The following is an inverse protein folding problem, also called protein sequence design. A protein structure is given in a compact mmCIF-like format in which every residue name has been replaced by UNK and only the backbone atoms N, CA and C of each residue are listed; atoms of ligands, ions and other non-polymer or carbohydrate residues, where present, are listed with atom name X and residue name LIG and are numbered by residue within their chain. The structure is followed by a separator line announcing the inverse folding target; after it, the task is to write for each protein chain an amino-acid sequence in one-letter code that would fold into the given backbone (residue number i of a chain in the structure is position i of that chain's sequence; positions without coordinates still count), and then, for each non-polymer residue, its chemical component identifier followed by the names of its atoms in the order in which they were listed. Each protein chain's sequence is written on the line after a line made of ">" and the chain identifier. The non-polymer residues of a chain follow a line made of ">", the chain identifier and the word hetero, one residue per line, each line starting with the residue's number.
data_IF_584270118484
#
_entry.id   IF_584270118484
#
_cell.length_a   1.000
_cell.length_b   1.000
_cell.length_c   1.000
_cell.angle_alpha   90.00
_cell.angle_beta   90.00
_cell.angle_gamma   90.00
#
_symmetry.space_group_name_H-M   'P 1'
#
loop_
_entity.id
_entity.type
_entity.pdbx_description
1 polymer ?
#
# COMPACT_ATOMS: atom_id res chain seq x y z
N UNK A 1 -44.40 -3.45 47.58
CA UNK A 1 -44.30 -4.39 47.08
C UNK A 1 -44.01 -3.31 45.70
N UNK A 2 -43.20 -2.49 45.03
CA UNK A 2 -43.09 -1.78 44.64
C UNK A 2 -42.77 -2.48 42.90
N UNK A 3 -43.72 -2.58 42.11
CA UNK A 3 -43.11 -3.20 40.58
C UNK A 3 -42.48 -2.04 39.95
N UNK A 4 -41.01 -2.17 39.63
CA UNK A 4 -40.68 -1.66 38.41
C UNK A 4 -40.47 -2.34 37.07
N UNK A 5 -41.84 -1.44 36.42
CA UNK A 5 -41.61 -1.86 35.01
C UNK A 5 -40.76 -1.19 34.34
N UNK A 6 -39.27 -1.56 34.37
CA UNK A 6 -38.36 -1.23 33.51
C UNK A 6 -38.82 -0.95 31.98
N UNK A 7 -39.47 -0.09 31.37
CA UNK A 7 -39.39 0.05 29.90
C UNK A 7 -37.65 -0.04 29.11
N UNK A 8 -38.09 -0.77 28.66
CA UNK A 8 -36.24 -1.50 28.22
C UNK A 8 -37.13 -0.36 26.66
N UNK A 9 -36.52 0.98 26.77
CA UNK A 9 -36.37 2.09 25.38
C UNK A 9 -35.27 1.04 24.77
N UNK A 10 -35.96 0.78 23.25
CA UNK A 10 -34.73 -0.12 22.51
C UNK A 10 -34.20 0.94 21.92
N UNK A 11 -32.59 0.99 21.87
CA UNK A 11 -31.72 1.62 21.51
C UNK A 11 -31.40 1.06 20.14
N UNK A 12 -32.49 1.56 18.87
CA UNK A 12 -32.52 1.57 17.33
C UNK A 12 -30.84 1.69 17.21
N UNK A 13 -29.49 0.85 17.11
CA UNK A 13 -28.66 0.97 17.20
C UNK A 13 -28.52 1.23 15.74
N UNK A 14 -29.10 1.75 14.79
CA UNK A 14 -28.99 1.97 13.57
C UNK A 14 -27.56 2.58 13.05
N UNK A 15 -26.71 2.24 11.78
CA UNK A 15 -25.97 2.89 11.02
C UNK A 15 -26.26 4.33 10.85
N UNK A 16 -25.60 5.65 10.31
CA UNK A 16 -25.93 6.17 9.56
C UNK A 16 -25.39 6.26 8.16
N UNK A 17 -26.61 6.33 7.28
CA UNK A 17 -26.65 5.35 5.87
C UNK A 17 -25.87 6.53 4.86
N UNK A 18 -26.17 8.04 5.44
CA UNK A 18 -25.43 9.05 4.56
C UNK A 18 -23.82 8.56 4.69
N UNK A 19 -23.44 8.31 5.50
CA UNK A 19 -21.86 8.20 5.72
C UNK A 19 -21.40 6.61 4.94
N UNK A 20 -22.24 5.79 5.26
CA UNK A 20 -21.89 4.47 4.46
C UNK A 20 -22.47 4.53 2.34
N UNK A 21 -23.42 5.18 2.70
CA UNK A 21 -24.12 4.94 1.48
C UNK A 21 -23.87 5.79 0.39
N UNK A 22 -23.38 7.42 0.53
CA UNK A 22 -22.71 8.04 -0.04
C UNK A 22 -21.40 8.82 0.29
N UNK A 23 -21.15 9.14 1.68
CA UNK A 23 -19.32 9.68 1.62
C UNK A 23 -18.13 8.48 1.74
N UNK A 24 -18.66 7.54 1.83
CA UNK A 24 -17.34 6.87 1.23
C UNK A 24 -17.48 6.05 0.01
N UNK A 25 -18.68 5.78 -0.76
CA UNK A 25 -18.75 5.86 -1.99
C UNK A 25 -18.07 6.45 -2.75
N UNK A 26 -18.38 8.54 -2.36
CA UNK A 26 -17.39 9.23 -3.31
C UNK A 26 -16.27 9.46 -3.36
N UNK A 27 -15.90 9.07 -2.12
CA UNK A 27 -14.13 9.33 -1.69
C UNK A 27 -13.63 8.15 -2.66
N UNK A 28 -13.92 6.40 -2.65
CA UNK A 28 -13.61 5.53 -3.34
C UNK A 28 -13.56 5.85 -4.74
N UNK A 29 -14.38 6.51 -5.06
CA UNK A 29 -14.26 7.02 -6.80
C UNK A 29 -13.29 8.38 -7.20
N UNK A 30 -12.97 8.86 -6.34
CA UNK A 30 -11.85 9.92 -6.12
C UNK A 30 -10.95 9.71 -6.48
N UNK A 31 -10.36 8.02 -5.07
CA UNK A 31 -9.10 7.10 -5.05
C UNK A 31 -9.18 6.54 -6.50
N UNK A 32 -10.34 5.86 -7.02
CA UNK A 32 -10.39 4.70 -8.13
C UNK A 32 -9.71 5.77 -9.48
N UNK A 33 -10.50 6.99 -9.77
CA UNK A 33 -10.20 7.74 -11.17
C UNK A 33 -8.70 8.09 -10.84
N UNK A 34 -8.23 8.69 -9.96
CA UNK A 34 -6.72 8.97 -9.30
C UNK A 34 -5.69 7.94 -9.45
N UNK A 35 -6.10 6.93 -8.67
CA UNK A 35 -5.35 6.05 -8.96
C UNK A 35 -5.23 4.99 -10.09
N UNK A 36 -6.33 4.60 -11.07
CA UNK A 36 -6.35 4.34 -11.97
C UNK A 36 -5.41 4.73 -13.30
N UNK A 37 -5.74 6.21 -12.95
CA UNK A 37 -4.69 7.37 -14.04
C UNK A 37 -3.39 7.17 -13.93
N UNK A 38 -3.25 7.11 -12.25
CA UNK A 38 -1.22 7.31 -11.62
C UNK A 38 -0.53 6.00 -12.24
N UNK A 39 -1.57 4.89 -11.68
CA UNK A 39 -1.12 3.31 -11.68
C UNK A 39 -0.79 3.01 -13.42
N UNK A 40 -1.90 3.28 -14.10
CA UNK A 40 -1.47 3.22 -15.97
C UNK A 40 -0.53 3.86 -16.62
N UNK A 41 -0.40 5.27 -15.95
CA UNK A 41 1.25 6.25 -16.60
C UNK A 41 1.83 5.12 -15.95
N UNK A 42 1.85 5.13 -14.71
CA UNK A 42 3.22 3.76 -14.50
C UNK A 42 3.44 3.15 -15.24
N UNK A 43 2.42 1.98 -15.17
CA UNK A 43 2.62 0.55 -15.79
C UNK A 43 2.98 1.16 -17.34
N UNK A 44 2.66 1.78 -18.03
CA UNK A 44 3.29 2.24 -19.21
C UNK A 44 4.49 2.56 -19.44
N UNK A 45 5.07 3.64 -18.35
CA UNK A 45 6.07 4.27 -18.57
C UNK A 45 7.32 2.84 -18.34
N UNK A 46 6.81 1.77 -17.05
CA UNK A 46 7.18 0.84 -16.57
C UNK A 46 7.95 -0.49 -17.28
N UNK A 47 7.27 -0.63 -19.08
CA UNK A 47 7.15 -1.13 -19.69
C UNK A 47 8.62 -0.83 -20.58
N UNK A 48 8.53 0.45 -20.66
CA UNK A 48 9.87 0.67 -21.51
C UNK A 48 11.06 1.20 -20.38
N UNK A 49 11.27 1.08 -18.69
CA UNK A 49 12.12 0.76 -17.99
C UNK A 49 12.48 -0.53 -17.98
N UNK A 50 13.62 -0.72 -18.71
CA UNK A 50 14.31 -2.17 -17.76
C UNK A 50 14.64 -2.70 -16.81
N UNK A 51 14.09 -3.74 -16.40
CA UNK A 51 14.45 -4.34 -15.02
C UNK A 51 15.73 -4.63 -14.69
N UNK A 52 17.15 -3.80 -14.57
CA UNK A 52 18.70 -4.03 -14.64
C UNK A 52 18.49 -3.90 -13.18
N UNK A 53 17.68 -3.43 -12.27
CA UNK A 53 17.95 -3.57 -10.67
C UNK A 53 16.77 -4.03 -10.09
N UNK A 54 16.92 -4.77 -9.18
CA UNK A 54 16.15 -5.59 -8.30
C UNK A 54 14.98 -4.40 -7.50
N UNK A 55 15.19 -3.31 -7.11
CA UNK A 55 14.12 -2.66 -6.40
C UNK A 55 13.02 -2.61 -7.63
N UNK A 56 13.54 -2.54 -8.93
CA UNK A 56 12.71 -1.91 -10.39
C UNK A 56 11.36 -2.98 -10.04
N UNK A 57 12.06 -4.50 -10.16
CA UNK A 57 11.46 -5.92 -10.30
C UNK A 57 10.02 -5.23 -8.83
N UNK A 58 10.39 -4.71 -7.79
CA UNK A 58 9.68 -5.01 -6.89
C UNK A 58 8.40 -3.96 -7.15
N UNK A 59 8.40 -2.58 -8.23
CA UNK A 59 7.89 -1.73 -7.90
C UNK A 59 7.12 -2.17 -8.91
N UNK A 60 7.64 -2.36 -9.93
CA UNK A 60 6.88 -3.49 -10.94
C UNK A 60 5.31 -4.32 -10.51
N UNK A 61 5.60 -5.12 -9.61
CA UNK A 61 4.70 -5.74 -9.61
C UNK A 61 3.91 -4.55 -8.00
N UNK A 62 4.53 -3.89 -7.29
CA UNK A 62 3.40 -2.72 -6.67
C UNK A 62 2.36 -2.62 -7.80
N UNK A 63 2.83 -2.05 -8.78
CA UNK A 63 2.01 -1.53 -9.95
C UNK A 63 0.72 -2.13 -10.01
N UNK A 64 1.53 -3.50 -10.51
CA UNK A 64 0.38 -4.61 -10.90
C UNK A 64 -0.54 -4.15 -9.65
N UNK A 65 -0.03 -4.80 -8.20
CA UNK A 65 -0.85 -5.11 -6.94
C UNK A 65 -1.86 -3.95 -6.92
N UNK A 66 -1.56 -2.71 -7.37
CA UNK A 66 -2.62 -1.61 -7.20
C UNK A 66 -3.64 -1.19 -8.06
N UNK A 67 -3.30 -1.66 -9.18
CA UNK A 67 -3.98 -1.69 -10.54
C UNK A 67 -4.69 -2.85 -10.13
N UNK A 68 -4.61 -3.90 -9.84
CA UNK A 68 -5.33 -4.99 -9.75
C UNK A 68 -6.36 -4.84 -7.92
N UNK A 69 -5.77 -4.09 -7.65
CA UNK A 69 -6.54 -3.63 -6.28
C UNK A 69 -7.90 -2.55 -6.76
N UNK A 70 -7.48 -1.65 -7.44
CA UNK A 70 -7.79 -0.38 -8.28
C UNK A 70 -9.10 -1.17 -8.95
N UNK A 71 -8.79 -1.70 -9.94
CA UNK A 71 -10.48 -2.42 -10.39
C UNK A 71 -11.48 -2.76 -9.40
N UNK A 72 -11.08 -3.26 -7.74
CA UNK A 72 -12.03 -3.72 -7.28
C UNK A 72 -12.75 -2.55 -6.71
N UNK A 73 -12.21 -1.49 -6.43
CA UNK A 73 -12.94 -0.52 -6.31
C UNK A 73 -14.55 -0.12 -6.82
N UNK A 74 -15.07 -0.20 -7.86
CA UNK A 74 -16.50 -0.19 -8.12
C UNK A 74 -17.02 -0.98 -7.72
N UNK A 75 -16.43 -2.08 -7.53
CA UNK A 75 -17.60 -3.03 -7.05
C UNK A 75 -17.97 -2.94 -5.80
N UNK A 76 -17.20 -2.46 -4.97
CA UNK A 76 -17.57 -2.08 -3.67
C UNK A 76 -18.03 -0.64 -3.92
N UNK A 77 -17.45 0.79 -4.28
CA UNK A 77 -18.75 1.55 -4.77
C UNK A 77 -20.01 1.28 -4.73
N UNK A 78 -20.22 0.71 -6.04
CA UNK A 78 -21.75 -0.24 -6.11
C UNK A 78 -22.51 -0.73 -5.07
N UNK A 79 -22.11 -1.94 -4.66
CA UNK A 79 -22.24 -2.22 -3.53
C UNK A 79 -22.71 -1.45 -1.89
N UNK A 80 -21.94 -0.64 -1.63
CA UNK A 80 -22.07 0.40 -0.45
C UNK A 80 -23.17 1.22 -0.92
N UNK A 81 -23.42 1.93 -1.96
CA UNK A 81 -24.23 2.54 -2.47
C UNK A 81 -25.84 2.23 -2.53
N UNK A 82 -25.95 0.93 -2.85
CA UNK A 82 -27.23 0.27 -2.83
C UNK A 82 -27.59 0.82 -4.45
N UNK A 83 -26.79 0.71 -5.41
CA UNK A 83 -27.21 1.22 -6.65
C UNK A 83 -27.29 0.26 -7.53
N UNK A 84 -26.67 -1.20 -7.30
CA UNK A 84 -26.68 -2.31 -7.38
C UNK A 84 -27.63 -3.65 -6.87
N UNK A 85 -28.30 -4.57 -7.79
CA UNK A 85 -28.63 -5.33 -7.35
C UNK A 85 -27.70 -6.07 -6.40
N UNK A 86 -28.47 -6.77 -5.00
CA UNK A 86 -28.14 -7.28 -3.88
C UNK A 86 -27.52 -8.69 -4.15
N UNK A 87 -27.33 -9.05 -5.41
CA UNK A 87 -25.99 -10.51 -5.67
C UNK A 87 -25.03 -9.55 -6.13
N UNK A 88 -24.88 -8.13 -6.50
CA UNK A 88 -23.45 -7.77 -5.90
C UNK A 88 -22.52 -7.66 -4.97
N UNK A 89 -23.61 -7.62 -3.93
CA UNK A 89 -22.85 -7.59 -2.78
C UNK A 89 -22.17 -9.46 -2.19
N UNK A 90 -23.04 -10.12 -2.84
CA UNK A 90 -22.21 -11.62 -2.78
C UNK A 90 -20.81 -11.86 -3.44
N UNK A 91 -21.02 -11.41 -4.42
CA UNK A 91 -19.90 -10.80 -5.58
C UNK A 91 -18.78 -10.28 -4.74
N UNK A 92 -19.17 -8.96 -4.30
CA UNK A 92 -18.32 -8.18 -3.46
C UNK A 92 -17.36 -9.31 -2.39
N UNK A 93 -17.95 -9.44 -1.62
CA UNK A 93 -17.39 -10.45 -0.31
C UNK A 93 -16.86 -11.74 -1.09
N UNK A 94 -17.32 -12.25 -1.80
CA UNK A 94 -17.09 -13.38 -2.58
C UNK A 94 -15.24 -13.31 -2.83
N UNK A 95 -15.42 -12.14 -3.99
CA UNK A 95 -14.09 -12.13 -5.09
C UNK A 95 -13.80 -10.74 -4.73
N UNK A 96 -13.90 -10.23 -5.02
CA UNK A 96 -13.91 -8.16 -4.99
C UNK A 96 -12.80 -7.93 -3.81
N UNK A 97 -13.56 -8.25 -2.36
CA UNK A 97 -12.80 -8.10 -1.29
C UNK A 97 -11.84 -8.61 -1.16
N UNK A 98 -11.81 -10.00 -1.17
CA UNK A 98 -10.45 -10.57 -1.48
C UNK A 98 -9.31 -10.60 -2.04
N UNK A 99 -9.38 -10.19 -3.40
CA UNK A 99 -8.67 -9.60 -4.49
C UNK A 99 -7.86 -8.43 -3.92
N UNK A 100 -9.08 -7.19 -2.80
CA UNK A 100 -8.67 -5.83 -2.27
C UNK A 100 -7.55 -6.74 -1.54
N UNK A 101 -7.87 -7.32 -0.14
CA UNK A 101 -6.65 -7.57 0.82
C UNK A 101 -5.66 -8.39 0.29
N UNK A 102 -5.78 -9.43 -0.52
CA UNK A 102 -4.30 -10.24 -1.04
C UNK A 102 -3.63 -8.46 -1.95
N UNK A 103 -4.05 -8.18 -2.59
CA UNK A 103 -3.09 -7.31 -3.21
C UNK A 103 -2.32 -6.01 -1.99
N UNK A 104 -3.32 -5.58 -1.37
CA UNK A 104 -3.10 -4.90 -0.11
C UNK A 104 -1.70 -5.55 0.61
N UNK A 105 -1.90 -6.81 1.00
CA UNK A 105 -0.76 -7.69 1.30
C UNK A 105 -0.01 -7.80 0.48
N UNK A 106 0.25 -8.27 -0.78
CA UNK A 106 1.22 -8.47 -1.87
C UNK A 106 2.13 -7.23 -1.82
N UNK A 107 1.61 -5.72 -1.85
CA UNK A 107 2.09 -4.42 -1.76
C UNK A 107 2.85 -4.55 -0.40
N UNK A 108 2.19 -4.22 0.41
CA UNK A 108 2.82 -4.38 2.13
C UNK A 108 4.22 -5.30 1.88
N UNK A 109 4.28 -6.16 1.10
CA UNK A 109 5.04 -7.36 1.28
C UNK A 109 6.39 -6.81 0.31
N UNK A 110 6.15 -6.37 -0.68
CA UNK A 110 6.85 -5.65 -1.33
C UNK A 110 7.79 -4.26 -0.73
N UNK A 111 6.64 -3.62 -0.31
CA UNK A 111 7.57 -2.00 0.58
C UNK A 111 8.66 -2.63 1.59
N UNK A 112 8.13 -4.05 2.17
CA UNK A 112 9.20 -4.50 2.98
C UNK A 112 10.80 -5.04 2.46
N UNK A 113 10.32 -5.51 0.93
CA UNK A 113 11.76 -5.83 0.01
C UNK A 113 12.05 -4.44 -0.20
N UNK A 114 11.50 -3.44 -0.51
CA UNK A 114 12.31 -2.37 -1.28
C UNK A 114 12.79 -1.88 0.28
N UNK A 115 12.45 -1.95 1.34
CA UNK A 115 12.76 -1.22 2.60
C UNK A 115 14.87 -2.06 2.87
N UNK A 116 14.35 -3.35 2.81
CA UNK A 116 15.47 -4.57 2.66
C UNK A 116 16.26 -4.07 2.07
N UNK A 117 16.22 -3.99 0.44
CA UNK A 117 16.77 -3.73 -0.48
C UNK A 117 17.86 -2.66 -0.35
N UNK A 118 17.10 -1.56 0.17
CA UNK A 118 17.65 0.03 0.49
C UNK A 118 19.16 -0.09 1.68
N UNK A 119 18.40 -1.24 2.34
CA UNK A 119 19.27 -0.96 3.75
C UNK A 119 20.65 -2.13 3.60
N UNK A 120 20.62 -2.62 2.85
CA UNK A 120 21.88 -3.81 2.58
C UNK A 120 22.43 -3.06 1.59
N UNK A 121 22.16 -2.10 0.45
CA UNK A 121 22.83 -1.48 -0.36
C UNK A 121 23.41 -0.34 0.17
N UNK A 122 22.93 0.27 1.58
CA UNK A 122 23.33 2.29 2.21
C UNK A 122 24.16 1.25 3.21
N UNK A 123 24.05 0.67 4.07
CA UNK A 123 24.55 0.42 5.46
C UNK A 123 25.41 -0.91 4.92
N UNK A 124 25.38 -1.86 4.67
CA UNK A 124 25.81 -2.98 4.42
C UNK A 124 26.37 -3.60 2.86
N UNK A 125 27.28 -2.54 2.10
CA UNK A 125 27.40 -2.89 0.72
C UNK A 125 28.50 -3.54 0.34
N UNK A 126 29.09 -4.34 1.22
CA UNK A 126 30.12 -5.79 1.09
C UNK A 126 29.26 -6.74 0.95
N UNK A 127 27.84 -7.15 1.42
CA UNK A 127 27.33 -8.11 1.29
C UNK A 127 25.86 -8.42 0.62
N UNK A 128 26.35 -7.30 -0.57
CA UNK A 128 25.09 -7.14 -1.65
C UNK A 128 25.19 -8.29 -2.76
N UNK A 129 25.73 -9.15 -3.29
CA UNK A 129 25.91 -9.83 -4.00
C UNK A 129 25.05 -10.24 -4.66
N UNK A 130 24.43 -11.30 -4.09
CA UNK A 130 23.16 -12.71 -4.53
C UNK A 130 22.06 -11.99 -4.43
N UNK A 131 21.60 -11.36 -3.07
CA UNK A 131 19.85 -11.25 -2.88
C UNK A 131 19.54 -9.80 -3.78
N UNK A 132 20.67 -9.30 -4.43
CA UNK A 132 20.35 -8.11 -4.97
C UNK A 132 20.49 -8.40 -6.54
N UNK A 133 20.41 -9.92 -6.75
CA UNK A 133 20.58 -10.06 -8.27
C UNK A 133 18.98 -9.53 -8.56
N UNK A 134 18.49 -9.43 -10.14
CA UNK A 134 17.33 -9.45 -10.71
C UNK A 134 16.59 -10.92 -10.76
N UNK A 135 17.43 -12.14 -10.92
CA UNK A 135 16.93 -13.41 -10.90
C UNK A 135 16.21 -13.48 -9.53
N UNK A 136 16.74 -13.59 -8.32
CA UNK A 136 16.91 -13.67 -7.19
C UNK A 136 15.29 -12.32 -7.19
N UNK A 137 15.15 -11.24 -7.57
CA UNK A 137 13.79 -10.74 -7.01
C UNK A 137 12.99 -10.86 -8.18
N UNK A 138 12.78 -11.52 -9.30
CA UNK A 138 11.96 -12.29 -9.65
C UNK A 138 11.59 -13.22 -9.49
N UNK A 139 12.16 -14.21 -9.06
CA UNK A 139 11.63 -15.79 -8.15
C UNK A 139 11.19 -15.15 -6.63
N UNK A 140 11.56 -14.28 -5.99
CA UNK A 140 10.63 -14.39 -4.67
C UNK A 140 9.30 -13.64 -5.11
N UNK A 141 9.61 -12.47 -5.79
CA UNK A 141 8.42 -12.17 -6.42
C UNK A 141 7.08 -13.14 -6.53
N UNK A 142 7.44 -14.03 -7.32
CA UNK A 142 6.46 -15.07 -7.94
C UNK A 142 6.36 -16.02 -6.52
N UNK A 143 7.25 -16.45 -5.75
CA UNK A 143 6.63 -17.01 -4.30
C UNK A 143 6.15 -16.33 -3.57
N UNK A 144 6.00 -14.67 -3.41
CA UNK A 144 5.18 -13.88 -3.04
C UNK A 144 3.51 -13.69 -3.04
N UNK A 145 3.88 -13.81 -4.61
CA UNK A 145 2.53 -14.32 -5.38
C UNK A 145 1.28 -15.13 -5.08
N UNK A 146 2.31 -16.34 -5.48
CA UNK A 146 1.62 -17.71 -5.01
C UNK A 146 0.91 -17.60 -3.85
N UNK A 147 2.14 -17.80 -2.52
CA UNK A 147 1.55 -17.73 -0.97
C UNK A 147 0.70 -16.66 -0.55
N UNK A 148 0.64 -15.27 -0.91
CA UNK A 148 -0.61 -14.75 -1.14
C UNK A 148 -2.10 -14.77 -1.55
N UNK A 149 -1.73 -15.08 -2.53
CA UNK A 149 -2.88 -15.75 -3.48
C UNK A 149 -3.59 -17.32 -2.86
N UNK A 150 -2.91 -18.06 -2.57
CA UNK A 150 -3.80 -19.19 -2.06
C UNK A 150 -3.34 -18.95 -0.81
N UNK A 151 -3.29 -18.01 0.32
CA UNK A 151 -3.83 -17.83 1.89
C UNK A 151 -5.01 -17.29 1.44
N UNK A 152 -5.12 -16.39 0.44
CA UNK A 152 -6.16 -15.45 0.17
C UNK A 152 -7.57 -16.42 -0.68
N UNK A 153 -7.03 -17.68 -1.48
CA UNK A 153 -8.02 -18.35 -1.82
C UNK A 153 -9.21 -19.16 -1.10
N UNK A 154 -8.75 -19.66 -0.33
CA UNK A 154 -10.01 -20.77 0.62
C UNK A 154 -11.28 -19.45 1.11
N UNK A 155 -10.79 -17.74 1.11
CA UNK A 155 -11.82 -16.94 1.55
C UNK A 155 -13.08 -16.58 0.54
N UNK A 156 -12.52 -17.21 -0.88
CA UNK A 156 -13.17 -17.16 -1.84
C UNK A 156 -14.08 -18.05 -2.08
N UNK A 157 -13.75 -19.41 -1.84
CA UNK A 157 -14.27 -20.53 -1.92
C UNK A 157 -15.86 -20.71 -0.70
N UNK A 158 -15.21 -20.68 0.12
CA UNK A 158 -15.60 -20.60 1.69
C UNK A 158 -17.10 -19.28 1.47
N UNK A 159 -16.89 -18.47 1.05
CA UNK A 159 -18.31 -17.84 1.25
C UNK A 159 -19.20 -18.31 -0.10
N UNK A 160 -20.13 -18.95 0.56
CA UNK A 160 -20.77 -20.42 -0.30
C UNK A 160 -22.32 -20.34 0.36
N UNK A 161 -22.72 -19.41 1.70
CA UNK A 161 -23.51 -19.35 2.36
C UNK A 161 -24.98 -18.52 1.42
N UNK A 162 -25.92 -18.43 1.50
CA UNK A 162 -27.18 -17.66 1.08
C UNK A 162 -27.34 -16.51 2.26
N UNK A 163 -27.55 -15.16 1.78
CA UNK A 163 -27.58 -14.03 3.02
C UNK A 163 -29.58 -14.66 3.02
N UNK A 164 -29.33 -14.61 4.65
CA UNK A 164 -30.96 -14.57 5.23
C UNK A 164 -31.14 -13.14 5.35
N UNK A 165 -32.60 -12.66 5.18
CA UNK A 165 -32.84 -11.36 4.75
C UNK A 165 -31.87 -10.21 6.10
N UNK A 166 -31.93 -10.52 7.29
CA UNK A 166 -31.39 -9.80 7.99
C UNK A 166 -29.72 -10.12 8.18
N UNK A 167 -29.17 -10.94 7.55
CA UNK A 167 -27.78 -10.87 7.30
C UNK A 167 -26.55 -10.30 6.39
N UNK A 168 -27.93 -10.03 5.19
CA UNK A 168 -27.55 -10.11 4.21
C UNK A 168 -26.12 -8.53 3.85
N UNK A 169 -26.10 -7.91 4.93
CA UNK A 169 -25.26 -6.91 4.76
C UNK A 169 -23.55 -6.69 4.95
N UNK A 170 -23.45 -7.92 5.93
CA UNK A 170 -22.13 -8.89 6.39
C UNK A 170 -21.36 -9.85 5.62
N UNK A 171 -19.97 -9.43 4.89
CA UNK A 171 -19.56 -10.50 4.53
C UNK A 171 -19.18 -12.06 5.07
N UNK A 172 -19.20 -11.80 6.33
CA UNK A 172 -18.75 -13.10 7.35
C UNK A 172 -20.56 -13.72 7.47
N UNK A 173 -21.22 -13.32 6.95
CA UNK A 173 -22.64 -13.83 7.08
C UNK A 173 -22.81 -15.09 5.86
N UNK A 174 -22.07 -14.69 4.53
CA UNK A 174 -21.83 -15.38 3.58
C UNK A 174 -20.69 -16.23 4.10
N UNK A 175 -20.01 -16.69 4.63
CA UNK A 175 -18.67 -17.83 4.82
C UNK A 175 -19.46 -18.68 6.07
N UNK A 176 -19.22 -19.96 5.27
CA UNK A 176 -19.77 -21.46 6.20
C UNK A 176 -18.84 -20.93 6.94
N UNK A 177 -19.10 -22.09 7.73
CA UNK A 177 -18.47 -21.96 9.53
C UNK A 177 -17.09 -22.52 9.39
N UNK A 178 -16.72 -23.72 8.08
CA UNK A 178 -15.32 -23.58 8.36
C UNK A 178 -14.48 -22.14 7.98
N UNK A 179 -15.57 -21.30 6.78
CA UNK A 179 -15.03 -19.95 6.18
C UNK A 179 -14.74 -19.17 7.02
N UNK A 180 -15.95 -19.03 8.32
CA UNK A 180 -15.46 -18.37 9.33
C UNK A 180 -14.31 -18.04 9.82
N UNK A 181 -14.30 -19.54 10.20
CA UNK A 181 -12.61 -19.77 10.93
C UNK A 181 -11.67 -20.11 10.05
N UNK A 182 -11.34 -19.87 8.70
CA UNK A 182 -10.35 -19.58 7.93
C UNK A 182 -10.02 -18.07 8.02
N UNK A 183 -11.47 -17.20 7.65
CA UNK A 183 -11.41 -16.39 7.59
C UNK A 183 -10.68 -15.17 8.63
N UNK A 184 -10.72 -15.75 9.97
CA UNK A 184 -10.22 -15.10 11.07
C UNK A 184 -8.85 -15.58 11.12
N UNK A 185 -8.44 -16.68 10.98
CA UNK A 185 -6.89 -17.44 10.88
C UNK A 185 -5.97 -16.57 9.69
N UNK A 186 -6.57 -16.42 8.37
CA UNK A 186 -5.97 -16.00 7.63
C UNK A 186 -5.46 -14.18 7.71
N UNK A 187 -6.80 -13.58 8.61
CA UNK A 187 -6.51 -12.34 8.67
C UNK A 187 -5.31 -12.10 9.75
N UNK A 188 -5.41 -12.74 10.95
CA UNK A 188 -4.82 -12.63 11.60
C UNK A 188 -2.76 -12.97 11.21
N UNK A 189 -2.90 -13.84 10.43
CA UNK A 189 -1.63 -14.02 9.53
C UNK A 189 -1.46 -12.99 8.81
N UNK A 190 -2.45 -12.36 7.80
CA UNK A 190 -2.20 -11.11 7.18
C UNK A 190 -1.46 -9.59 8.34
N UNK A 191 -2.64 -9.82 9.30
CA UNK A 191 -2.10 -8.69 10.12
C UNK A 191 -0.56 -8.72 10.96
N UNK A 192 -0.36 -9.93 11.33
CA UNK A 192 1.27 -10.45 11.37
C UNK A 192 1.99 -10.15 10.20
N UNK A 193 1.88 -10.34 9.52
CA UNK A 193 2.78 -9.82 7.69
C UNK A 193 3.02 -8.69 7.87
N UNK A 194 1.88 -7.52 8.17
CA UNK A 194 2.20 -6.00 8.40
C UNK A 194 2.99 -5.74 9.17
N UNK A 195 2.15 -6.38 10.49
CA UNK A 195 3.75 -5.73 12.16
C UNK A 195 5.03 -6.46 11.72
N UNK A 196 5.36 -7.60 11.05
CA UNK A 196 6.85 -7.82 10.49
C UNK A 196 7.09 -6.91 9.71
N UNK A 197 6.53 -6.79 8.59
CA UNK A 197 6.88 -6.03 7.56
C UNK A 197 6.85 -4.75 8.30
N UNK A 198 6.58 -3.73 9.00
CA UNK A 198 6.59 -2.32 9.58
C UNK A 198 7.80 -2.65 10.76
N UNK A 199 8.09 -3.61 11.45
CA UNK A 199 9.03 -3.13 12.44
C UNK A 199 10.26 -2.96 12.08
N UNK A 200 10.84 -4.33 10.55
CA UNK A 200 11.32 -4.39 9.65
C UNK A 200 11.79 -3.03 9.19
N UNK A 201 10.60 -2.27 8.65
CA UNK A 201 11.19 -0.91 8.14
C UNK A 201 11.39 -0.03 8.71
N UNK A 202 10.92 -0.20 9.89
CA UNK A 202 11.46 1.14 11.28
C UNK A 202 12.97 1.08 11.27
N UNK A 203 13.61 -0.31 11.58
CA UNK A 203 14.71 -1.08 12.00
C UNK A 203 15.98 -0.47 10.80
N UNK A 204 15.34 -0.97 9.44
CA UNK A 204 16.45 -0.64 8.06
C UNK A 204 16.14 0.64 8.40
N UNK A 205 14.89 1.81 8.10
CA UNK A 205 15.43 3.13 8.04
C UNK A 205 15.97 3.66 8.61
N UNK A 206 15.56 3.15 10.28
CA UNK A 206 16.62 3.96 11.42
C UNK A 206 18.19 3.90 10.76
N UNK A 207 18.21 2.53 10.75
CA UNK A 207 19.79 2.31 10.58
C UNK A 207 20.36 3.17 9.30
N UNK A 208 19.34 2.73 8.39
CA UNK A 208 19.68 4.15 7.18
C UNK A 208 20.20 5.74 7.67
N UNK A 209 19.20 6.05 8.59
CA UNK A 209 18.82 7.56 8.92
C UNK A 209 20.65 7.60 9.73
N UNK A 210 21.01 6.63 10.77
CA UNK A 210 22.16 7.04 11.66
C UNK A 210 23.39 6.61 10.34
N UNK A 211 23.43 5.24 9.87
CA UNK A 211 24.34 5.71 8.44
C UNK A 211 24.71 7.06 8.00
N UNK A 212 23.37 7.35 7.12
CA UNK A 212 23.43 9.05 6.57
C UNK A 212 24.06 9.92 7.23
N UNK A 213 23.75 9.82 8.55
CA UNK A 213 24.17 11.00 9.83
C UNK A 213 25.72 11.22 10.17
N UNK A 214 26.11 9.54 10.04
CA UNK A 214 27.37 9.59 10.14
C UNK A 214 28.33 9.80 9.22
N UNK A 215 27.98 9.57 8.33
CA UNK A 215 28.47 9.82 7.23
C UNK A 215 28.33 11.59 6.91
N UNK A 216 26.97 12.15 7.13
CA UNK A 216 27.50 13.53 6.81
C UNK A 216 28.10 14.25 7.85
N UNK A 217 28.13 13.88 8.85
CA UNK A 217 29.71 14.51 10.44
C UNK A 217 30.83 13.87 9.96
N UNK A 218 31.10 13.16 9.27
CA UNK A 218 32.62 12.57 8.63
C UNK A 218 32.69 13.24 7.44
N UNK A 219 32.25 13.65 6.75
CA UNK A 219 32.24 14.73 5.67
C UNK A 219 31.77 16.01 5.52
N UNK A 220 32.06 16.47 6.69
CA UNK A 220 31.64 18.00 7.16
C UNK A 220 32.63 19.18 5.91
N UNK A 221 33.30 18.40 5.59
CA UNK A 221 34.75 19.56 4.37
C UNK A 221 34.44 19.27 3.11
N UNK A 222 33.64 18.33 2.04
CA UNK A 222 33.15 19.04 0.83
C UNK A 222 31.82 18.46 0.44
N UNK A 223 31.70 19.41 -0.44
CA UNK A 223 30.60 19.90 -1.10
C UNK A 223 28.98 18.79 -1.07
N UNK A 224 27.57 19.18 -1.05
CA UNK A 224 26.56 18.91 0.34
C UNK A 224 25.21 19.14 -0.79
N UNK A 225 25.24 18.82 -1.94
CA UNK A 225 23.75 18.81 -2.52
C UNK A 225 23.44 17.77 -3.10
N UNK A 226 23.96 16.77 -3.66
CA UNK A 226 23.39 14.87 -3.76
C UNK A 226 23.16 13.83 -3.21
N UNK A 227 23.72 14.29 -2.04
CA UNK A 227 23.78 13.63 -0.75
C UNK A 227 22.24 13.60 0.35
N UNK A 228 21.63 14.92 -0.10
CA UNK A 228 20.62 15.54 1.23
C UNK A 228 19.73 15.27 -0.06
N UNK A 229 19.65 15.34 -1.15
CA UNK A 229 18.04 14.55 -1.80
C UNK A 229 17.65 13.25 -2.24
N UNK A 230 18.81 11.91 -2.08
CA UNK A 230 18.75 11.24 -2.12
C UNK A 230 18.04 10.81 -0.44
N UNK A 231 18.65 10.97 0.46
CA UNK A 231 18.08 10.51 1.89
C UNK A 231 16.45 11.15 1.99
N UNK A 232 15.77 12.59 1.64
CA UNK A 232 14.75 12.82 1.41
C UNK A 232 13.73 12.00 0.92
N UNK A 233 14.22 11.86 0.28
CA UNK A 233 13.45 10.99 -0.74
C UNK A 233 12.57 9.32 -0.53
N UNK A 234 13.70 8.82 0.31
CA UNK A 234 13.52 7.09 1.20
C UNK A 234 12.73 7.29 2.19
N UNK A 235 12.42 8.67 3.26
CA UNK A 235 11.01 8.99 4.23
C UNK A 235 10.24 8.93 3.94
N UNK A 236 9.88 9.70 2.33
CA UNK A 236 9.02 10.06 2.16
C UNK A 236 7.85 8.36 1.87
N UNK A 237 8.83 7.50 1.67
CA UNK A 237 8.00 6.33 1.40
C UNK A 237 7.73 5.63 2.50
N UNK A 238 8.26 5.79 3.92
CA UNK A 238 8.27 5.36 4.97
C UNK A 238 6.93 5.98 5.55
N UNK A 239 6.53 7.40 5.70
CA UNK A 239 5.72 7.96 5.91
C UNK A 239 4.53 8.23 5.48
N UNK A 240 4.27 8.06 4.15
CA UNK A 240 2.97 7.00 2.92
C UNK A 240 2.72 5.88 3.59
N UNK A 241 3.63 4.76 3.63
CA UNK A 241 3.13 3.43 4.33
C UNK A 241 2.74 3.69 5.79
N UNK A 242 3.22 4.79 6.53
CA UNK A 242 2.81 4.69 8.23
C UNK A 242 1.46 5.39 7.98
N UNK A 243 1.41 6.41 7.36
CA UNK A 243 -0.32 7.24 7.63
C UNK A 243 -1.31 6.11 7.02
N UNK A 244 -0.54 5.64 5.63
CA UNK A 244 -2.17 4.94 5.13
C UNK A 244 -2.67 3.38 5.74
N UNK A 245 -0.82 2.26 5.97
CA UNK A 245 -1.93 1.52 6.25
C UNK A 245 -1.79 1.14 8.42
N UNK A 246 -1.10 1.61 9.14
CA UNK A 246 -1.04 1.65 10.62
C UNK A 246 -2.39 1.72 10.99
N UNK A 247 -3.03 2.66 10.61
CA UNK A 247 -4.27 3.18 11.01
C UNK A 247 -5.23 1.70 10.95
N UNK A 248 -5.45 1.40 9.64
CA UNK A 248 -5.92 0.28 9.40
C UNK A 248 -5.91 -0.77 10.49
N UNK A 249 -4.23 -1.58 10.71
CA UNK A 249 -4.07 -2.55 11.18
C UNK A 249 -4.71 -2.52 12.33
N UNK A 250 -4.45 -1.02 13.24
CA UNK A 250 -4.67 -1.12 14.71
C UNK A 250 -6.28 -1.25 14.65
N UNK A 251 -6.41 -0.56 13.89
CA UNK A 251 -8.44 -0.60 14.15
C UNK A 251 -8.94 -2.31 13.83
N UNK A 252 -8.99 -2.76 12.39
CA UNK A 252 -8.89 -4.52 12.19
C UNK A 252 -9.11 -5.31 13.11
N UNK A 253 -7.64 -5.54 14.50
CA UNK A 253 -7.82 -6.48 14.93
C UNK A 253 -9.43 -6.01 15.80
N UNK A 254 -9.47 -5.44 16.63
CA UNK A 254 -10.62 -5.18 17.63
C UNK A 254 -11.86 -5.22 16.81
N UNK A 255 -11.94 -4.88 15.57
CA UNK A 255 -12.94 -5.21 14.45
C UNK A 255 -13.53 -6.62 14.16
N UNK A 256 -12.28 -7.24 14.10
CA UNK A 256 -12.49 -8.61 13.49
C UNK A 256 -12.79 -9.54 15.09
N UNK A 257 -12.59 -9.12 16.12
CA UNK A 257 -12.86 -9.78 17.12
C UNK A 257 -14.35 -9.42 17.51
N UNK A 258 -14.68 -8.31 17.12
CA UNK A 258 -16.14 -7.61 17.38
C UNK A 258 -17.13 -8.71 16.52
N UNK A 259 -16.27 -8.82 15.20
CA UNK A 259 -17.20 -10.02 14.41
C UNK A 259 -17.73 -11.26 15.10
N UNK A 260 -16.47 -12.16 15.47
CA UNK A 260 -16.59 -13.02 15.95
C UNK A 260 -16.84 -13.96 17.61
N UNK A 261 -17.19 -12.63 18.66
CA UNK A 261 -17.14 -12.63 19.50
C UNK A 261 -18.51 -12.21 19.93
N UNK A 262 -19.31 -12.57 21.27
CA UNK A 262 -20.40 -12.40 21.80
C UNK A 262 -20.52 -10.65 22.79
N UNK A 263 -18.92 -10.83 23.02
CA UNK A 263 -18.85 -9.68 24.13
C UNK A 263 -19.00 -8.03 23.45
N UNK A 264 -19.51 -7.91 22.52
CA UNK A 264 -19.21 -6.32 22.33
C UNK A 264 -20.90 -5.97 22.03
N UNK A 265 -21.11 -4.63 22.92
CA UNK A 265 -22.37 -4.63 22.59
C UNK A 265 -22.62 -3.10 20.68
N UNK A 266 -23.86 -2.67 20.74
CA UNK A 266 -23.96 -2.77 19.56
C UNK A 266 -23.07 -1.01 18.99
N UNK A 267 -23.33 -0.14 20.13
CA UNK A 267 -22.32 0.89 19.80
C UNK A 267 -21.01 0.24 19.20
N UNK A 268 -20.73 -0.37 20.35
CA UNK A 268 -18.89 -0.83 20.19
C UNK A 268 -19.00 -1.43 18.65
N UNK A 269 -19.91 -2.18 18.22
CA UNK A 269 -19.94 -2.56 16.71
C UNK A 269 -19.97 -1.76 16.19
N UNK A 270 -20.61 -0.67 16.49
CA UNK A 270 -21.01 0.70 15.40
C UNK A 270 -19.83 1.60 15.28
N UNK A 271 -19.16 1.38 16.18
CA UNK A 271 -17.85 2.77 15.95
C UNK A 271 -16.59 2.25 15.49
N UNK A 272 -16.04 0.69 16.41
CA UNK A 272 -15.40 -0.54 15.22
C UNK A 272 -15.69 -0.43 14.01
N UNK A 273 -17.13 -0.33 13.29
CA UNK A 273 -17.21 -0.58 11.75
C UNK A 273 -16.96 0.77 11.15
N UNK A 274 -16.83 2.14 12.01
CA UNK A 274 -16.92 3.41 10.96
C UNK A 274 -15.58 3.43 10.98
N UNK A 275 -14.74 3.23 12.36
CA UNK A 275 -13.29 3.74 12.63
C UNK A 275 -12.06 2.66 11.17
N UNK A 276 -13.01 1.25 10.91
CA UNK A 276 -12.53 0.59 10.20
C UNK A 276 -12.44 0.49 8.67
N UNK A 277 -13.99 1.24 8.68
CA UNK A 277 -13.65 1.92 6.85
C UNK A 277 -13.42 2.71 6.53
N UNK A 278 -13.07 3.92 7.51
CA UNK A 278 -12.72 4.70 7.53
C UNK A 278 -11.13 5.02 6.97
N UNK A 279 -10.14 4.27 7.84
CA UNK A 279 -9.05 3.74 8.13
C UNK A 279 -8.77 2.80 7.30
N UNK A 280 -9.83 1.62 6.31
CA UNK A 280 -9.63 1.56 5.01
C UNK A 280 -9.61 2.10 3.85
N UNK A 281 -10.49 3.25 3.79
CA UNK A 281 -10.42 3.98 2.85
C UNK A 281 -8.90 4.83 2.98
N UNK A 282 -8.66 4.70 4.32
CA UNK A 282 -6.91 5.56 4.34
C UNK A 282 -6.20 4.67 3.59
N UNK A 283 -6.02 3.54 3.82
CA UNK A 283 -5.15 2.41 3.27
C UNK A 283 -5.05 2.24 1.79
N UNK A 284 -6.43 2.51 1.29
CA UNK A 284 -6.89 2.16 -0.17
C UNK A 284 -6.21 3.45 -0.99
N UNK A 285 -6.08 4.48 -0.08
CA UNK A 285 -5.68 5.97 -0.84
C UNK A 285 -4.20 5.34 -1.34
N UNK A 286 -3.32 4.21 -0.93
CA UNK A 286 -2.13 3.96 -0.86
C UNK A 286 -1.96 4.57 -2.40
N UNK A 287 -2.82 3.63 -3.30
CA UNK A 287 -2.73 3.40 -4.65
C UNK A 287 -2.63 4.78 -5.33
N UNK A 288 -2.86 6.02 -4.75
CA UNK A 288 -2.27 7.22 -5.23
C UNK A 288 -1.30 7.76 -5.03
N UNK A 289 -0.82 7.34 -4.04
CA UNK A 289 0.32 7.68 -3.89
C UNK A 289 1.72 7.26 -3.47
N UNK A 290 1.51 5.79 -4.12
CA UNK A 290 2.73 5.27 -4.41
C UNK A 290 3.50 5.79 -6.30
N UNK A 291 2.20 6.12 -7.00
CA UNK A 291 3.07 6.61 -8.10
C UNK A 291 3.27 8.25 -8.14
N UNK A 292 3.08 8.72 -7.27
CA UNK A 292 3.76 10.03 -6.42
C UNK A 292 5.05 10.03 -6.06
N UNK A 293 5.16 8.71 -5.15
CA UNK A 293 6.57 8.30 -4.99
C UNK A 293 7.25 8.01 -5.84
N UNK A 294 6.96 7.64 -6.58
CA UNK A 294 7.73 7.03 -8.08
C UNK A 294 8.50 8.34 -8.72
N UNK A 295 7.01 9.29 -8.85
CA UNK A 295 7.77 10.38 -10.08
C UNK A 295 8.98 11.22 -8.92
N UNK A 296 8.77 11.62 -7.51
CA UNK A 296 9.60 12.50 -7.10
C UNK A 296 10.89 11.14 -6.50
N UNK A 297 10.82 10.07 -6.25
CA UNK A 297 11.77 9.49 -5.50
C UNK A 297 12.53 8.41 -6.85
N UNK A 298 12.11 8.27 -8.09
CA UNK A 298 12.79 6.95 -8.86
C UNK A 298 13.07 7.84 -9.85
N UNK A 299 14.71 7.93 -9.99
CA UNK A 299 15.18 8.45 -11.11
C UNK A 299 15.06 8.00 -12.48
N UNK A 300 15.02 6.67 -12.62
CA UNK A 300 15.25 5.80 -13.71
C UNK A 300 13.61 6.07 -14.21
N UNK A 301 12.66 6.09 -13.53
CA UNK A 301 11.42 6.31 -13.96
C UNK A 301 11.22 8.10 -14.13
N UNK A 302 11.61 8.47 -13.71
CA UNK A 302 11.36 10.21 -14.04
C UNK A 302 12.28 10.43 -15.66
N UNK A 303 13.35 10.00 -15.58
CA UNK A 303 14.21 10.49 -16.76
C UNK A 303 13.14 9.34 -17.93
N UNK A 304 12.50 8.67 -17.77
CA UNK A 304 11.60 8.15 -19.00
C UNK A 304 10.65 8.55 -19.76
N UNK A 305 9.92 9.09 -18.35
CA UNK A 305 8.44 9.85 -18.56
C UNK A 305 9.06 11.54 -19.11
N UNK A 306 9.66 12.02 -18.68
CA UNK A 306 10.31 13.49 -19.27
C UNK A 306 10.60 13.07 -20.98
N UNK A 307 11.70 12.05 -21.06
CA UNK A 307 11.88 11.84 -22.46
C UNK A 307 10.85 11.60 -23.04
N UNK A 308 9.42 10.56 -22.79
CA UNK A 308 8.20 10.17 -23.68
C UNK A 308 7.30 11.36 -23.73
N UNK A 309 7.15 11.99 -22.95
CA UNK A 309 6.40 13.17 -22.27
C UNK A 309 6.96 14.70 -23.20
N UNK A 310 7.83 14.33 -23.82
CA UNK A 310 8.89 15.61 -25.24
C UNK A 310 9.39 16.75 -23.83
N UNK A 311 9.35 16.58 -22.09
CA UNK A 311 9.64 17.43 -20.77
C UNK A 311 10.96 17.89 -20.86
N UNK A 312 11.55 18.79 -20.78
CA UNK A 312 12.87 19.03 -20.30
C UNK A 312 12.66 19.26 -19.08
N UNK A 313 13.62 17.53 -18.69
CA UNK A 313 14.05 17.56 -17.52
C UNK A 313 14.94 18.66 -16.68
N UNK A 314 14.70 19.10 -15.70
CA UNK A 314 15.33 20.60 -15.26
C UNK A 314 16.76 20.18 -14.49
N UNK A 315 17.01 18.26 -13.98
CA UNK A 315 18.02 18.14 -13.61
C UNK A 315 19.52 18.25 -14.71
N UNK A 316 19.45 17.92 -15.85
CA UNK A 316 20.03 18.29 -17.13
C UNK A 316 20.89 19.80 -17.56
N UNK A 317 19.57 20.87 -16.72
CA UNK A 317 20.37 21.98 -16.60
C UNK A 317 21.59 22.24 -15.65
N UNK A 318 22.24 21.66 -14.65
CA UNK A 318 23.02 21.28 -13.90
C UNK A 318 23.94 20.94 -14.28
N UNK A 319 23.92 19.56 -14.32
CA UNK A 319 24.95 18.43 -15.70
C UNK A 319 25.30 19.31 -16.73
N UNK A 320 24.87 20.04 -17.57
CA UNK A 320 25.26 20.68 -18.82
C UNK A 320 26.11 22.14 -18.21
N UNK A 321 25.66 22.67 -17.20
CA UNK A 321 26.42 23.90 -16.41
C UNK A 321 27.63 23.04 -16.06
N UNK A 322 27.42 22.16 -15.12
CA UNK A 322 28.91 21.04 -15.14
C UNK A 322 29.96 21.27 -15.70
N UNK A 323 29.10 20.82 -17.17
CA UNK A 323 30.07 20.11 -18.00
C UNK A 323 30.57 21.65 -19.11
N UNK A 324 30.10 22.26 -18.95
CA UNK A 324 30.39 23.74 -19.50
C UNK A 324 31.22 24.45 -18.35
N UNK A 325 31.17 24.01 -16.89
CA UNK A 325 32.64 25.04 -15.95
C UNK A 325 33.73 23.64 -16.19
N UNK A 326 33.43 22.33 -16.30
CA UNK A 326 35.00 21.88 -16.21
C UNK A 326 35.18 21.82 -17.61
N UNK A 327 34.58 22.01 -18.99
CA UNK A 327 35.12 21.86 -20.04
C UNK A 327 36.18 23.92 -20.37
N UNK A 328 35.77 24.96 -19.61
CA UNK A 328 36.24 25.73 -19.77
C UNK A 328 37.16 26.20 -18.65
N UNK A 329 37.58 25.16 -17.71
CA UNK A 329 38.41 25.13 -16.68
C UNK A 329 39.50 24.16 -17.43
N UNK A 330 39.09 22.84 -17.91
CA UNK A 330 40.31 22.30 -19.20
C UNK A 330 41.17 23.02 -20.25
N UNK A 331 40.13 24.04 -20.50
CA UNK A 331 40.74 24.94 -21.41
C UNK A 331 41.71 26.26 -21.09
N UNK A 332 41.34 26.56 -19.78
CA UNK A 332 42.45 27.81 -19.39
C UNK A 332 43.81 26.89 -19.02
N UNK A 333 43.19 25.28 -18.50
CA UNK A 333 44.54 24.54 -17.82
C UNK A 333 45.61 24.15 -18.96
N UNK A 334 45.23 24.43 -20.46
CA UNK A 334 46.10 23.93 -21.71
C UNK A 334 46.48 25.13 -22.19
N UNK A 335 46.48 26.25 -21.81
CA UNK A 335 47.06 27.71 -21.81
C UNK A 335 48.05 28.10 -20.59
N UNK A 336 48.16 27.54 -19.79
CA UNK A 336 49.57 27.37 -19.26
C UNK A 336 50.68 26.70 -19.32
N UNK A 337 50.72 26.08 -20.19
CA UNK A 337 52.01 25.42 -20.38
C UNK A 337 52.33 25.43 -21.44
#
# INVERSE_FOLDING_TARGET
>A
MFNFSTNSSGNNCSHNTVIIKTVIPLVYCLIFIVGLLLNSVAAWIFLYVSSKKSFIVYLKNIVVADLLMSLTFPFKILADSEIAPPQLNTFVCRYSAVVFYANMYIGITFFGLIGFDRYYKIVKPLFTSFVHTVNYSKVISIIIWLLLTLLSFPNMILTNEIAEENYSRKCIGLKSELGKQWHKVSSYICIGIFWVVFLLLIIFYTSISRKIYSSYKKFRRNSDATKRKTSRNIFSIMFVFVICFVPYHICRIPYTLSQTSSQFNCESQKTLFYTKEFTLVLSAANVCLDPIIYFFLCLPFKEKLYQKLHLKLETSREAEISKSRKSNTLRESINIV
#
